data_IF_159714348242
#
_entry.id   IF_159714348242
#
_cell.length_a   1.000
_cell.length_b   1.000
_cell.length_c   1.000
_cell.angle_alpha   90.00
_cell.angle_beta   90.00
_cell.angle_gamma   90.00
#
_symmetry.space_group_name_H-M   'P 1'
#
loop_
_entity.id
_entity.type
_entity.pdbx_description
1 polymer ?
#
# COMPACT_ATOMS: atom_id res chain seq x y z
N UNK A 1 25.02 -2.93 17.45
CA UNK A 1 24.10 -3.30 17.07
C UNK A 1 22.85 -1.77 17.25
N UNK A 2 22.88 -1.74 16.30
CA UNK A 2 21.85 0.06 16.42
C UNK A 2 20.78 -0.67 16.63
N UNK A 3 19.91 0.04 17.44
CA UNK A 3 18.29 -0.44 17.54
C UNK A 3 18.24 0.83 17.08
N UNK A 4 16.88 -0.26 15.92
CA UNK A 4 15.95 0.82 14.84
C UNK A 4 14.88 1.50 16.04
N UNK A 5 15.05 2.67 16.17
CA UNK A 5 14.37 3.01 16.93
C UNK A 5 13.10 3.62 15.60
N UNK A 6 11.72 2.80 16.15
CA UNK A 6 10.29 3.20 15.60
C UNK A 6 9.84 4.13 16.04
N UNK A 7 8.80 4.86 15.58
CA UNK A 7 8.36 6.39 16.34
C UNK A 7 6.38 5.49 15.92
N UNK A 8 5.88 5.42 17.45
CA UNK A 8 4.70 5.35 17.81
C UNK A 8 3.53 5.39 16.42
N UNK A 9 2.49 4.96 16.39
CA UNK A 9 1.28 4.86 15.32
C UNK A 9 0.41 6.52 15.44
N UNK A 10 0.23 6.70 16.94
CA UNK A 10 -0.20 7.97 17.04
C UNK A 10 0.76 8.93 16.55
N UNK A 11 2.15 8.82 16.94
CA UNK A 11 2.81 10.31 15.52
C UNK A 11 2.84 9.65 14.53
N UNK A 12 2.99 8.77 13.98
CA UNK A 12 2.70 8.53 12.53
C UNK A 12 1.65 9.06 12.13
N UNK A 13 0.63 8.80 12.55
CA UNK A 13 -0.97 8.89 11.67
C UNK A 13 -1.24 10.37 11.83
N UNK A 14 -0.66 11.49 13.00
CA UNK A 14 -0.38 12.85 13.18
C UNK A 14 0.61 13.58 12.06
N UNK A 15 1.86 12.76 12.08
CA UNK A 15 3.00 13.42 10.93
C UNK A 15 1.87 13.07 9.37
N UNK A 16 1.28 11.92 9.09
CA UNK A 16 0.89 11.70 7.63
C UNK A 16 -0.45 12.26 7.61
N UNK A 17 -1.67 12.57 8.57
CA UNK A 17 -2.43 14.38 8.18
C UNK A 17 -1.87 15.25 8.14
N UNK A 18 -0.86 15.43 8.92
CA UNK A 18 0.28 17.00 8.49
C UNK A 18 0.62 17.31 7.11
N UNK A 19 1.22 15.75 7.03
CA UNK A 19 1.94 15.82 5.57
C UNK A 19 1.27 15.87 4.40
N UNK A 20 0.65 14.80 4.29
CA UNK A 20 -0.08 14.64 3.10
C UNK A 20 -0.50 15.79 2.18
N UNK A 21 -1.19 16.74 2.72
CA UNK A 21 -1.88 18.15 2.19
C UNK A 21 -0.68 19.21 1.21
N UNK A 22 0.22 18.95 2.34
CA UNK A 22 1.44 19.60 1.85
C UNK A 22 2.26 19.21 0.94
N UNK A 23 2.55 17.45 0.63
CA UNK A 23 2.91 17.04 -0.25
C UNK A 23 1.91 16.65 -1.42
N UNK A 24 0.95 16.63 -1.52
CA UNK A 24 -0.13 16.51 -2.37
C UNK A 24 -0.87 18.27 -2.78
N UNK A 25 0.13 19.09 -2.42
CA UNK A 25 -0.32 20.80 -2.68
C UNK A 25 -0.69 20.75 -4.04
N UNK A 26 0.07 20.17 -5.06
CA UNK A 26 -0.25 20.52 -6.31
C UNK A 26 -1.73 20.22 -6.61
N UNK A 27 -2.52 19.47 -6.49
CA UNK A 27 -3.57 18.59 -6.38
C UNK A 27 -4.52 20.11 -6.21
N UNK A 28 -4.52 21.11 -5.32
CA UNK A 28 -5.08 22.27 -4.96
C UNK A 28 -4.69 23.32 -6.18
N UNK A 29 -3.51 23.14 -6.96
CA UNK A 29 -3.42 24.05 -7.94
C UNK A 29 -4.22 23.88 -9.65
N UNK A 30 -5.13 22.41 -9.69
CA UNK A 30 -6.24 22.50 -10.33
C UNK A 30 -6.59 23.59 -10.19
N UNK A 31 -7.73 24.08 -11.69
CA UNK A 31 -8.39 24.80 -11.68
C UNK A 31 -9.65 24.62 -11.78
N UNK A 32 -10.33 24.71 -10.00
CA UNK A 32 -11.63 24.00 -9.88
C UNK A 32 -11.70 24.28 -8.42
N UNK A 33 -12.30 23.70 -7.82
CA UNK A 33 -12.75 23.19 -5.97
C UNK A 33 -11.85 21.94 -6.02
N UNK A 34 -10.94 21.69 -5.30
CA UNK A 34 -10.36 20.84 -4.76
C UNK A 34 -11.29 20.68 -3.11
N UNK A 35 -11.93 19.27 -3.19
CA UNK A 35 -12.80 18.71 -2.04
C UNK A 35 -11.54 17.84 -1.05
N UNK A 36 -11.47 17.83 -0.28
CA UNK A 36 -10.34 16.68 0.84
C UNK A 36 -11.08 16.29 2.21
N UNK A 37 -10.92 14.95 2.29
CA UNK A 37 -11.60 14.34 3.58
C UNK A 37 -10.58 13.25 3.75
N UNK A 38 -10.02 13.24 5.08
CA UNK A 38 -9.02 12.31 6.04
C UNK A 38 -10.34 11.61 6.74
N UNK A 39 -9.50 10.00 7.19
CA UNK A 39 -10.31 9.40 7.55
C UNK A 39 -9.52 8.35 8.59
N UNK A 40 -9.54 8.06 9.15
CA UNK A 40 -8.98 7.05 10.41
C UNK A 40 -9.85 5.47 10.80
N UNK A 41 -9.37 4.84 10.25
CA UNK A 41 -9.68 3.92 10.43
C UNK A 41 -9.34 2.74 11.55
N UNK A 42 -9.77 1.50 12.16
CA UNK A 42 -8.86 0.18 12.92
C UNK A 42 -10.07 -0.72 12.71
N UNK A 43 -8.75 -2.00 12.65
CA UNK A 43 -9.20 -3.15 11.97
C UNK A 43 -9.79 -3.81 13.21
N UNK A 44 -11.38 -3.92 13.53
CA UNK A 44 -11.70 -4.71 14.55
C UNK A 44 -12.48 -6.08 13.92
N UNK A 45 -13.20 -6.60 14.79
CA UNK A 45 -13.94 -8.18 14.94
C UNK A 45 -15.42 -7.82 13.68
N UNK A 46 -15.74 -6.73 13.89
CA UNK A 46 -16.80 -6.41 13.34
C UNK A 46 -16.33 -5.92 11.76
N UNK A 47 -15.26 -5.47 11.70
CA UNK A 47 -14.50 -5.03 9.88
C UNK A 47 -14.07 -3.49 10.46
N UNK A 48 -14.03 -2.52 9.96
CA UNK A 48 -12.91 -1.31 9.97
C UNK A 48 -14.40 -0.12 10.84
N UNK A 49 -13.81 0.22 12.11
CA UNK A 49 -14.50 1.20 12.49
C UNK A 49 -13.56 2.90 12.74
N UNK A 50 -14.72 3.71 12.46
CA UNK A 50 -13.36 5.15 12.78
C UNK A 50 -13.06 5.49 14.15
N UNK A 51 -11.93 5.72 14.40
CA UNK A 51 -11.30 6.05 15.37
C UNK A 51 -10.67 7.28 15.32
N UNK A 52 -10.09 7.93 16.78
CA UNK A 52 -9.00 8.74 16.56
C UNK A 52 -7.93 8.39 16.76
N UNK A 53 -6.53 9.30 16.96
CA UNK A 53 -4.88 8.83 16.25
C UNK A 53 -4.98 8.54 17.82
N UNK A 54 -5.35 8.92 18.92
CA UNK A 54 -5.03 8.57 20.42
C UNK A 54 -5.71 7.13 20.56
N UNK A 55 -6.97 6.77 20.27
CA UNK A 55 -7.39 5.44 20.55
C UNK A 55 -6.81 4.48 19.94
N UNK A 56 -6.06 4.25 18.86
CA UNK A 56 -5.42 3.34 18.39
C UNK A 56 -4.72 2.38 19.14
N UNK A 57 -5.51 1.29 19.37
CA UNK A 57 -4.58 0.06 19.59
C UNK A 57 -5.03 -1.05 19.01
N UNK A 58 -4.41 -1.13 17.92
CA UNK A 58 -4.37 -2.22 16.77
C UNK A 58 -4.45 -1.95 15.12
N UNK A 59 -4.21 -2.73 14.33
CA UNK A 59 -3.79 -2.06 12.94
C UNK A 59 -5.19 -1.47 12.42
N UNK A 60 -4.41 -0.09 12.28
CA UNK A 60 -5.33 1.38 11.59
C UNK A 60 -4.83 1.12 9.83
N UNK A 61 -5.75 2.11 9.32
CA UNK A 61 -5.96 2.71 8.23
C UNK A 61 -6.35 4.16 8.51
N UNK A 62 -4.87 5.04 7.70
CA UNK A 62 -5.36 6.55 7.59
C UNK A 62 -5.51 6.67 6.37
N UNK A 63 -6.63 7.68 6.09
CA UNK A 63 -6.56 7.72 4.82
C UNK A 63 -7.15 9.24 4.38
N UNK A 64 -6.32 9.67 3.26
CA UNK A 64 -6.53 11.09 2.95
C UNK A 64 -7.12 10.94 1.88
N UNK A 65 -8.45 11.24 1.26
CA UNK A 65 -9.08 11.32 -0.10
C UNK A 65 -8.99 13.02 -0.78
N UNK A 66 -9.01 12.91 -1.59
CA UNK A 66 -8.69 14.37 -2.40
C UNK A 66 -9.72 13.92 -3.91
N UNK A 67 -10.79 14.90 -4.50
CA UNK A 67 -11.75 15.09 -5.30
C UNK A 67 -11.17 16.49 -6.26
N UNK A 68 -11.02 16.60 -7.15
CA UNK A 68 -10.36 17.95 -8.21
C UNK A 68 -11.22 18.00 -8.93
N UNK A 69 -11.31 18.64 -10.28
CA UNK A 69 -11.76 18.56 -11.51
C UNK A 69 -11.96 17.48 -12.39
N UNK A 70 -10.89 17.23 -12.16
CA UNK A 70 -10.10 15.71 -13.49
C UNK A 70 -9.92 14.67 -12.96
N UNK A 71 -9.31 14.55 -11.68
CA UNK A 71 -8.99 13.82 -10.56
C UNK A 71 -9.63 13.44 -9.71
N UNK A 72 -10.02 12.02 -9.28
CA UNK A 72 -10.19 11.75 -7.88
C UNK A 72 -9.44 10.69 -7.37
N UNK A 73 -9.16 10.14 -5.73
CA UNK A 73 -8.42 8.87 -5.34
C UNK A 73 -8.08 9.00 -3.67
N UNK A 74 -7.06 8.46 -3.41
CA UNK A 74 -7.20 8.31 -2.00
C UNK A 74 -5.70 7.84 -1.66
N UNK A 75 -4.65 8.86 -0.85
CA UNK A 75 -3.77 8.20 -0.04
C UNK A 75 -4.10 7.55 1.34
N UNK A 76 -3.23 6.11 1.29
CA UNK A 76 -3.73 5.55 2.91
C UNK A 76 -2.40 5.17 2.81
N UNK A 77 -2.28 5.15 4.55
CA UNK A 77 -1.36 4.45 5.45
C UNK A 77 -1.58 3.69 6.60
N UNK A 78 -0.75 2.90 6.58
CA UNK A 78 -1.06 1.81 7.58
C UNK A 78 -1.50 0.20 7.28
N UNK A 79 -1.63 -0.20 5.98
CA UNK A 79 -2.39 -1.28 6.25
C UNK A 79 -1.12 -2.54 6.06
N UNK A 80 -1.35 -3.10 7.26
CA UNK A 80 0.06 -4.15 7.59
C UNK A 80 0.97 -3.86 7.98
N UNK A 81 1.76 -2.95 7.33
CA UNK A 81 2.87 -2.87 7.07
C UNK A 81 3.86 -1.63 7.20
N UNK A 82 2.98 -0.42 7.63
CA UNK A 82 3.13 1.19 7.93
C UNK A 82 3.65 1.31 6.19
N UNK A 83 2.78 0.69 5.34
CA UNK A 83 3.12 1.24 4.03
C UNK A 83 2.52 2.07 3.31
N UNK A 84 2.75 3.02 2.60
CA UNK A 84 1.79 4.26 1.99
C UNK A 84 1.45 3.58 0.09
N UNK A 85 0.15 3.67 0.36
CA UNK A 85 -0.54 3.50 -1.00
C UNK A 85 -0.88 4.89 -1.53
N UNK A 86 -0.68 4.74 -3.38
CA UNK A 86 -1.90 5.96 -3.90
C UNK A 86 -2.56 5.30 -4.82
N UNK A 87 -4.21 5.67 -4.36
CA UNK A 87 -4.90 4.89 -5.68
C UNK A 87 -5.16 5.99 -6.04
N UNK A 88 -5.36 6.62 -7.99
CA UNK A 88 -6.27 7.47 -8.07
C UNK A 88 -6.39 7.25 -9.46
N UNK A 89 -7.69 7.88 -10.29
CA UNK A 89 -8.06 7.82 -11.29
C UNK A 89 -8.72 8.88 -11.92
N UNK A 90 -8.98 9.34 -13.07
CA UNK A 90 -9.57 10.14 -13.70
C UNK A 90 -11.47 10.20 -13.48
N UNK A 91 -11.92 11.09 -13.21
CA UNK A 91 -13.36 11.24 -13.01
C UNK A 91 -14.14 10.90 -13.76
N UNK A 92 -13.66 10.55 -15.23
CA UNK A 92 -14.61 10.21 -16.19
C UNK A 92 -14.64 8.60 -15.90
N UNK A 93 -13.78 8.23 -15.15
CA UNK A 93 -13.99 6.80 -15.16
C UNK A 93 -14.17 5.81 -13.93
N UNK A 94 -14.87 4.62 -14.10
CA UNK A 94 -15.62 4.14 -13.30
C UNK A 94 -14.76 3.55 -12.25
N UNK A 95 -13.55 3.14 -12.38
CA UNK A 95 -12.94 1.89 -11.80
C UNK A 95 -11.59 3.06 -11.11
N UNK A 96 -11.36 3.09 -10.07
CA UNK A 96 -9.74 3.15 -9.31
C UNK A 96 -8.77 2.26 -9.62
N UNK A 97 -7.65 2.98 -10.21
CA UNK A 97 -6.41 2.39 -9.85
C UNK A 97 -5.17 2.94 -9.16
N UNK A 98 -4.35 1.91 -8.92
CA UNK A 98 -3.35 2.12 -7.82
C UNK A 98 -2.37 3.17 -8.54
N UNK A 99 -1.21 3.53 -8.05
CA UNK A 99 -0.14 4.87 -8.51
C UNK A 99 0.89 3.61 -9.14
N UNK A 100 1.01 2.91 -9.02
CA UNK A 100 2.08 1.89 -9.05
C UNK A 100 2.06 1.25 -10.65
N UNK A 101 0.35 1.05 -10.88
CA UNK A 101 -0.41 0.18 -12.11
C UNK A 101 -0.20 1.60 -13.17
N UNK A 102 -0.78 2.80 -13.14
CA UNK A 102 -0.05 3.76 -13.81
C UNK A 102 1.30 4.03 -14.41
N UNK A 103 2.37 3.79 -13.54
CA UNK A 103 3.94 4.04 -13.37
C UNK A 103 4.29 2.91 -14.24
N UNK A 104 3.55 1.52 -14.31
CA UNK A 104 3.72 0.17 -15.33
C UNK A 104 3.84 0.53 -16.55
N UNK A 105 2.67 1.21 -16.91
CA UNK A 105 2.23 1.32 -18.05
C UNK A 105 2.48 2.55 -18.80
N UNK A 106 3.36 3.36 -18.00
CA UNK A 106 3.75 5.24 -18.42
C UNK A 106 5.33 4.53 -18.29
N UNK A 107 5.93 3.20 -17.97
CA UNK A 107 7.21 2.95 -17.89
C UNK A 107 7.90 4.01 -16.76
N UNK A 108 6.87 4.64 -15.97
CA UNK A 108 7.47 5.70 -14.77
C UNK A 108 8.40 5.09 -14.47
N UNK A 109 8.82 5.90 -13.28
CA UNK A 109 9.59 6.05 -11.81
C UNK A 109 9.38 5.26 -10.69
N UNK A 110 7.91 4.88 -10.94
CA UNK A 110 7.51 3.72 -9.39
C UNK A 110 8.17 2.71 -10.01
N UNK A 111 8.67 1.81 -9.13
CA UNK A 111 9.19 0.24 -9.49
C UNK A 111 7.77 -0.39 -8.57
N UNK A 112 7.52 -1.49 -8.88
CA UNK A 112 6.23 -2.27 -8.46
C UNK A 112 6.76 -2.75 -6.64
N UNK A 113 8.17 -2.51 -6.02
CA UNK A 113 8.93 -1.85 -4.33
C UNK A 113 7.53 -0.62 -3.77
N UNK A 114 6.24 -0.41 -4.69
CA UNK A 114 5.66 0.27 -3.36
C UNK A 114 5.21 -0.09 -1.85
N UNK A 115 5.56 0.21 -1.09
CA UNK A 115 4.85 -0.18 0.39
C UNK A 115 6.34 -0.48 1.19
N UNK A 116 7.65 0.39 1.19
CA UNK A 116 8.43 0.18 2.32
C UNK A 116 7.84 0.51 3.55
N UNK A 117 8.12 -0.26 4.28
CA UNK A 117 7.89 -0.04 6.15
C UNK A 117 8.11 1.40 6.17
N UNK A 118 7.53 2.06 6.91
CA UNK A 118 7.18 3.71 7.02
C UNK A 118 7.06 3.71 8.64
N UNK A 119 7.87 3.51 9.21
CA UNK A 119 8.43 3.09 10.45
C UNK A 119 9.07 4.12 11.63
N UNK A 120 9.41 5.29 10.56
CA UNK A 120 9.67 6.74 11.29
C UNK A 120 8.88 7.71 10.50
N UNK A 121 8.82 8.85 11.31
CA UNK A 121 8.23 9.82 10.54
C UNK A 121 8.81 10.55 9.49
N UNK A 122 9.91 10.43 9.14
CA UNK A 122 10.73 10.48 8.03
C UNK A 122 10.89 9.88 7.07
N UNK A 123 10.89 8.78 7.44
CA UNK A 123 10.59 7.34 6.13
C UNK A 123 9.09 7.77 5.63
N UNK A 124 8.08 8.07 6.44
CA UNK A 124 6.71 8.43 5.56
C UNK A 124 6.70 9.99 5.00
N UNK A 125 7.42 10.92 5.64
CA UNK A 125 7.92 11.88 4.78
C UNK A 125 8.04 11.95 3.58
N UNK A 126 9.21 11.11 3.08
CA UNK A 126 10.03 10.71 2.23
C UNK A 126 8.72 9.95 1.38
N UNK A 127 8.57 8.72 1.77
CA UNK A 127 7.63 8.28 0.72
C UNK A 127 6.30 8.67 0.29
N UNK A 128 5.83 9.46 1.07
CA UNK A 128 4.58 10.81 0.62
C UNK A 128 5.15 11.73 -0.51
N UNK A 129 6.61 12.26 -0.70
CA UNK A 129 6.65 13.06 -1.33
C UNK A 129 7.21 12.46 -2.40
N UNK A 130 7.45 11.15 -2.35
CA UNK A 130 7.53 10.39 -3.50
C UNK A 130 6.50 9.70 -4.62
N UNK A 131 5.28 9.57 -3.96
CA UNK A 131 3.99 9.40 -3.96
C UNK A 131 3.79 10.46 -5.21
N UNK A 132 3.60 11.95 -4.15
CA UNK A 132 3.40 12.64 -4.34
C UNK A 132 4.22 13.47 -6.50
N UNK A 133 5.53 13.41 -6.23
CA UNK A 133 6.26 13.34 -7.27
C UNK A 133 5.44 12.86 -8.30
N UNK A 134 5.39 11.49 -7.79
CA UNK A 134 5.39 10.52 -9.51
C UNK A 134 3.92 10.70 -9.60
N UNK A 135 3.13 11.10 -9.03
CA UNK A 135 1.68 11.31 -9.29
C UNK A 135 1.67 12.49 -10.39
N UNK A 136 2.64 13.59 -9.84
CA UNK A 136 2.86 14.88 -10.43
C UNK A 136 3.10 14.50 -12.50
N UNK A 137 4.22 13.78 -12.01
CA UNK A 137 4.56 13.02 -13.32
C UNK A 137 3.41 12.88 -13.98
N UNK A 138 3.08 11.52 -13.71
CA UNK A 138 1.87 11.16 -14.57
C UNK A 138 0.32 11.70 -14.78
N UNK A 139 -0.29 12.44 -13.56
CA UNK A 139 -1.00 13.29 -13.69
C UNK A 139 -1.72 13.29 -14.92
N UNK A 140 -0.73 14.53 -16.25
CA UNK A 140 -1.35 14.33 -17.11
C UNK A 140 -2.28 13.49 -18.57
N UNK A 141 -1.14 12.45 -18.17
CA UNK A 141 -1.44 10.81 -18.92
C UNK A 141 -3.00 10.15 -17.99
N UNK A 142 -3.14 10.14 -16.81
CA UNK A 142 -4.25 9.33 -16.07
C UNK A 142 -5.52 10.65 -16.07
N UNK A 143 -5.21 11.99 -16.21
CA UNK A 143 -6.38 13.04 -17.18
C UNK A 143 -6.81 12.34 -18.00
N UNK A 144 -5.93 11.77 -19.13
CA UNK A 144 -6.17 12.12 -20.67
C UNK A 144 -6.46 10.53 -20.73
N UNK A 145 -6.11 10.28 -19.88
CA UNK A 145 -6.88 8.24 -19.89
C UNK A 145 -8.00 7.87 -20.12
N UNK A 146 -8.35 6.96 -20.84
CA UNK A 146 -9.39 6.43 -22.50
C UNK A 146 -10.09 4.87 -21.67
N UNK A 147 -10.83 4.68 -21.48
CA UNK A 147 -11.01 2.87 -21.67
C UNK A 147 -10.34 2.27 -22.04
N UNK A 148 -9.54 2.31 -23.40
CA UNK A 148 -8.54 1.51 -23.92
C UNK A 148 -7.31 1.49 -22.81
N UNK A 149 -6.99 1.81 -21.98
CA UNK A 149 -6.31 2.10 -20.65
C UNK A 149 -6.08 1.12 -19.72
N UNK A 150 -7.35 0.98 -19.82
CA UNK A 150 -8.34 0.09 -18.62
C UNK A 150 -7.46 -1.30 -18.60
N UNK A 151 -7.41 -1.87 -19.74
CA UNK A 151 -6.67 -3.19 -20.04
C UNK A 151 -5.58 -3.22 -19.57
N UNK A 152 -4.20 -2.62 -20.39
CA UNK A 152 -3.23 -2.56 -19.51
C UNK A 152 -3.06 -2.76 -18.00
N UNK A 153 -3.47 -1.95 -17.10
CA UNK A 153 -3.82 -1.68 -15.99
C UNK A 153 -4.28 -2.86 -15.09
N UNK A 154 -5.49 -3.33 -15.57
CA UNK A 154 -5.92 -4.45 -15.07
C UNK A 154 -4.83 -5.53 -15.32
N UNK A 155 -4.53 -6.07 -16.34
CA UNK A 155 -3.15 -6.79 -16.89
C UNK A 155 -2.03 -6.90 -15.70
N UNK A 156 -1.32 -5.53 -15.37
CA UNK A 156 -0.54 -4.77 -14.11
C UNK A 156 -0.75 -5.52 -13.00
N UNK A 157 -2.13 -5.19 -12.80
CA UNK A 157 -2.77 -5.80 -11.56
C UNK A 157 -3.26 -7.29 -11.32
N UNK A 158 -3.25 -8.38 -12.32
CA UNK A 158 -3.19 -9.66 -12.41
C UNK A 158 -1.75 -10.22 -12.73
N UNK A 159 -0.76 -9.47 -12.90
CA UNK A 159 0.41 -10.11 -13.50
C UNK A 159 1.03 -10.29 -11.51
N UNK A 160 1.06 -8.86 -11.31
CA UNK A 160 1.21 -8.58 -9.90
C UNK A 160 0.77 -9.68 -8.67
N UNK A 161 -0.64 -9.95 -8.31
CA UNK A 161 -1.32 -10.82 -7.82
C UNK A 161 -0.31 -11.93 -8.18
N UNK A 162 -0.12 -12.86 -9.24
CA UNK A 162 0.57 -13.76 -9.63
C UNK A 162 2.04 -14.03 -8.69
N UNK A 163 2.45 -13.01 -9.68
CA UNK A 163 3.98 -12.80 -8.39
C UNK A 163 4.06 -12.66 -6.94
N UNK A 164 2.82 -12.02 -6.83
CA UNK A 164 3.04 -12.40 -5.14
C UNK A 164 2.30 -13.61 -4.71
N UNK A 165 1.37 -13.71 -4.93
CA UNK A 165 0.65 -15.35 -4.83
C UNK A 165 2.16 -16.42 -4.90
N UNK A 166 3.23 -16.36 -6.19
CA UNK A 166 4.01 -17.12 -6.55
C UNK A 166 5.18 -16.65 -5.27
N UNK A 167 5.67 -15.58 -4.61
CA UNK A 167 6.40 -15.75 -3.41
C UNK A 167 5.95 -15.97 -2.63
N UNK A 168 4.47 -15.91 -1.64
CA UNK A 168 4.01 -16.21 -0.69
C UNK A 168 4.39 -18.26 -0.72
N UNK A 169 3.74 -18.77 -1.76
CA UNK A 169 4.17 -20.15 -1.82
C UNK A 169 5.24 -20.49 -1.49
N UNK A 170 6.33 -19.77 -2.23
CA UNK A 170 7.88 -20.02 -1.96
C UNK A 170 8.21 -19.94 -0.39
N UNK A 171 7.57 -18.32 0.09
CA UNK A 171 8.11 -18.86 1.39
C UNK A 171 7.40 -19.58 2.02
N UNK A 172 6.35 -20.13 2.16
CA UNK A 172 5.52 -21.15 3.15
C UNK A 172 5.89 -22.36 2.85
N UNK A 173 6.84 -22.52 1.73
CA UNK A 173 7.84 -23.92 1.18
C UNK A 173 8.74 -23.96 2.12
N UNK A 174 9.73 -22.46 1.92
CA UNK A 174 11.13 -22.37 3.12
C UNK A 174 10.67 -22.81 4.59
N UNK A 175 9.17 -22.30 4.95
CA UNK A 175 9.04 -22.06 6.32
C UNK A 175 8.94 -23.67 6.49
N UNK A 176 8.12 -24.39 6.06
CA UNK A 176 7.70 -25.69 6.29
C UNK A 176 9.11 -27.01 5.87
N UNK A 177 9.67 -26.40 5.19
CA UNK A 177 11.23 -27.18 5.00
C UNK A 177 11.89 -26.82 6.39
N UNK A 178 12.73 -25.55 6.77
CA UNK A 178 13.04 -25.33 8.09
C UNK A 178 12.05 -25.83 9.23
N UNK A 179 11.39 -25.89 9.30
CA UNK A 179 10.41 -26.44 10.19
C UNK A 179 10.05 -27.81 10.46
N UNK A 180 10.40 -28.71 9.31
CA UNK A 180 10.68 -30.05 9.07
C UNK A 180 11.81 -30.51 9.34
N UNK A 181 13.40 -29.73 9.16
CA UNK A 181 14.61 -29.47 9.30
C UNK A 181 14.62 -29.93 10.60
N UNK A 182 14.02 -28.91 11.50
CA UNK A 182 13.85 -28.32 12.84
C UNK A 182 13.32 -29.60 13.66
N UNK A 183 12.24 -30.38 13.56
CA UNK A 183 11.94 -31.59 14.49
C UNK A 183 12.60 -32.52 13.42
N UNK A 184 13.37 -32.89 13.08
CA UNK A 184 13.48 -33.77 12.13
C UNK A 184 15.27 -34.11 13.66
N UNK A 185 15.55 -32.87 13.47
CA UNK A 185 16.79 -32.71 14.86
C UNK A 185 16.53 -33.38 15.94
N UNK A 186 14.94 -32.97 16.18
CA UNK A 186 14.24 -33.26 17.60
C UNK A 186 14.17 -34.54 18.00
N UNK A 187 14.00 -35.54 16.74
CA UNK A 187 13.93 -36.65 16.51
C UNK A 187 11.90 -36.84 16.48
N UNK A 188 11.30 -35.91 16.36
CA UNK A 188 9.76 -35.59 16.52
C UNK A 188 9.63 -36.16 14.73
N UNK A 189 9.78 -37.25 14.79
CA UNK A 189 9.84 -37.97 12.84
C UNK A 189 8.31 -37.56 12.34
N UNK A 190 6.98 -37.48 13.35
CA UNK A 190 5.85 -37.82 13.27
C UNK A 190 5.37 -36.27 12.68
N UNK A 191 5.77 -35.22 12.83
CA UNK A 191 5.70 -33.70 12.63
C UNK A 191 6.52 -33.79 11.38
N UNK A 192 7.63 -34.35 11.01
CA UNK A 192 8.60 -34.22 10.23
C UNK A 192 7.54 -34.67 8.21
N UNK A 193 6.92 -35.97 9.11
CA UNK A 193 5.88 -36.30 8.19
C UNK A 193 4.24 -35.31 7.59
N UNK A 194 3.85 -35.02 8.69
CA UNK A 194 2.72 -33.54 8.52
C UNK A 194 3.29 -32.32 7.48
N UNK A 195 4.55 -31.99 7.87
CA UNK A 195 5.22 -31.34 6.57
C UNK A 195 5.60 -31.12 5.56
N UNK A 196 5.45 -32.48 5.45
CA UNK A 196 6.34 -32.98 4.17
C UNK A 196 4.89 -33.17 3.16
N UNK A 197 3.68 -33.77 3.79
CA UNK A 197 2.20 -33.48 2.84
C UNK A 197 1.81 -32.49 2.76
N UNK A 198 2.20 -31.24 2.93
CA UNK A 198 2.06 -29.74 2.60
C UNK A 198 2.03 -29.83 0.92
N UNK A 199 3.17 -30.67 0.74
CA UNK A 199 3.29 -30.71 -1.09
C UNK A 199 2.41 -31.02 -1.76
N UNK A 200 0.97 -31.74 -1.82
CA UNK A 200 0.45 -32.76 -2.78
C UNK A 200 -0.96 -31.32 -2.89
N UNK A 201 -1.09 -30.09 -2.43
CA UNK A 201 -2.26 -29.58 -2.79
C UNK A 201 -1.85 -28.05 -3.59
#
# INVERSE_FOLDING_TARGET
>A
MTERKFDSAVVLVRSFFETVPLAFSFLASETGSCSTSTVLKQATPKGFELVKPEDITQCFLAVWQFKTKNLHGEVKFGDREYAVSVVVSSVELESDFALWEWSEISKGALSSSDGQFCSTVIRLKEELERHAQALKILQSRIIKSSESDLAPLRTARSNRLDEWLAQNRQAEHVRARSTADEAFRQKNYEAVIRYKSIRTL
#
